data_IF_844253861262
#
_entry.id   IF_844253861262
#
_cell.length_a   1.000
_cell.length_b   1.000
_cell.length_c   1.000
_cell.angle_alpha   90.00
_cell.angle_beta   90.00
_cell.angle_gamma   90.00
#
_symmetry.space_group_name_H-M   'P 1'
#
loop_
_entity.id
_entity.type
_entity.pdbx_description
1 polymer ?
#
# COMPACT_ATOMS: atom_id res chain seq x y z
N UNK A 1 11.51 9.75 -4.24
CA UNK A 1 10.93 8.62 -4.77
C UNK A 1 11.14 7.49 -4.03
N UNK A 2 12.45 6.64 -3.96
CA UNK A 2 12.41 5.38 -2.91
C UNK A 2 11.85 5.49 -1.34
N UNK A 3 12.03 6.35 -0.78
CA UNK A 3 11.50 6.47 0.34
C UNK A 3 10.02 6.39 1.05
N UNK A 4 9.49 6.97 -0.17
CA UNK A 4 7.89 7.17 -0.58
C UNK A 4 7.11 5.34 -0.77
N UNK A 5 7.95 5.20 -2.32
CA UNK A 5 8.02 3.81 -2.68
C UNK A 5 8.19 2.60 -1.99
N UNK A 6 9.17 2.55 -1.21
CA UNK A 6 9.77 1.44 -0.39
C UNK A 6 8.63 1.97 1.07
N UNK A 7 8.34 2.60 1.49
CA UNK A 7 7.49 2.62 2.97
C UNK A 7 5.58 2.28 2.76
N UNK A 8 5.40 3.48 1.76
CA UNK A 8 3.73 3.27 1.36
C UNK A 8 3.20 2.33 0.46
N UNK A 9 4.18 2.10 -0.57
CA UNK A 9 3.93 1.63 -1.89
C UNK A 9 3.93 -0.04 -1.64
N UNK A 10 3.83 -1.15 -0.98
CA UNK A 10 3.36 -2.35 -0.57
C UNK A 10 1.89 -1.93 0.17
N UNK A 11 1.83 -0.90 0.90
CA UNK A 11 0.21 -0.61 1.48
C UNK A 11 -0.73 -0.43 0.37
N UNK A 12 -0.61 0.31 -0.67
CA UNK A 12 -0.80 1.12 -1.97
C UNK A 12 -1.24 -0.41 -2.72
N UNK A 13 -0.78 -1.17 -2.83
CA UNK A 13 -1.03 -2.62 -3.57
C UNK A 13 -2.05 -3.57 -2.59
N UNK A 14 -1.22 -4.00 -1.70
CA UNK A 14 -2.01 -5.19 -0.66
C UNK A 14 -3.41 -4.80 -0.35
N UNK A 15 -3.74 -3.54 -0.02
CA UNK A 15 -5.06 -2.93 0.66
C UNK A 15 -5.82 -3.38 -0.18
N UNK A 16 -6.12 -2.41 -1.65
CA UNK A 16 -7.09 -2.70 -2.72
C UNK A 16 -6.85 -4.54 -2.87
N UNK A 17 -5.89 -5.19 -3.23
CA UNK A 17 -5.85 -6.72 -3.38
C UNK A 17 -6.28 -7.54 -2.31
N UNK A 18 -6.28 -7.09 -1.06
CA UNK A 18 -7.28 -7.99 0.00
C UNK A 18 -8.96 -7.55 0.05
N UNK A 19 -8.94 -6.44 -0.08
CA UNK A 19 -10.18 -5.82 -0.37
C UNK A 19 -11.25 -6.35 -1.47
N UNK A 20 -10.53 -6.44 -2.43
CA UNK A 20 -10.81 -7.61 -3.60
C UNK A 20 -11.04 -8.98 -3.25
N UNK A 21 -10.53 -9.48 -2.11
CA UNK A 21 -10.93 -10.82 -1.83
C UNK A 21 -12.36 -10.72 -0.88
N UNK A 22 -12.83 -10.13 -0.06
CA UNK A 22 -13.91 -10.00 0.68
C UNK A 22 -15.43 -10.14 -0.19
N UNK A 23 -16.51 -10.77 0.93
CA UNK A 23 -17.52 -11.24 0.09
C UNK A 23 -18.42 -10.08 -0.52
N UNK A 24 -19.41 -9.65 -1.21
CA UNK A 24 -20.10 -8.81 -1.28
C UNK A 24 -19.61 -6.76 -1.04
N UNK A 25 -18.32 -7.07 -1.33
CA UNK A 25 -17.42 -5.52 -1.87
C UNK A 25 -18.25 -4.97 -3.00
N UNK A 26 -18.51 -3.50 -2.97
CA UNK A 26 -18.85 -3.13 -4.28
C UNK A 26 -17.93 -3.03 -5.21
N UNK A 27 -18.67 -3.25 -6.61
CA UNK A 27 -17.79 -3.32 -7.67
C UNK A 27 -16.91 -2.63 -7.53
N UNK A 28 -16.80 -1.57 -7.72
CA UNK A 28 -15.42 -0.33 -8.05
C UNK A 28 -14.55 -0.71 -6.82
N UNK A 29 -14.56 -1.05 -5.58
CA UNK A 29 -13.53 -2.20 -4.65
C UNK A 29 -13.12 -3.36 -5.75
N UNK A 30 -14.02 -3.91 -6.28
CA UNK A 30 -14.11 -5.41 -6.87
C UNK A 30 -12.33 -5.23 -7.75
N UNK A 31 -12.48 -4.00 -8.38
CA UNK A 31 -11.41 -3.42 -9.16
C UNK A 31 -10.34 -3.01 -9.01
N UNK A 32 -9.49 -3.58 -8.19
CA UNK A 32 -8.05 -2.52 -7.76
C UNK A 32 -7.07 -2.10 -9.01
N UNK A 33 -7.04 -3.80 -9.85
CA UNK A 33 -6.18 -3.12 -11.38
C UNK A 33 -6.73 -2.05 -11.89
N UNK A 34 -8.05 -1.75 -11.80
CA UNK A 34 -8.54 0.14 -13.00
C UNK A 34 -8.18 0.80 -11.50
N UNK A 35 -7.47 0.67 -10.69
CA UNK A 35 -7.28 1.88 -10.23
C UNK A 35 -5.44 1.85 -10.29
N UNK A 36 -4.95 0.70 -10.08
CA UNK A 36 -3.25 0.13 -10.66
C UNK A 36 -2.90 0.90 -12.32
N UNK A 37 -4.13 0.50 -13.45
CA UNK A 37 -4.23 1.10 -14.68
C UNK A 37 -4.21 2.63 -14.65
N UNK A 38 -5.07 3.28 -13.67
CA UNK A 38 -4.93 5.04 -13.73
C UNK A 38 -4.21 4.91 -13.29
N UNK A 39 -3.53 4.97 -11.90
CA UNK A 39 -2.42 5.35 -11.69
C UNK A 39 -1.56 5.62 -12.81
N UNK A 40 -1.24 4.51 -13.74
CA UNK A 40 -0.56 4.90 -15.26
C UNK A 40 -0.86 5.87 -16.18
N UNK A 41 -1.39 6.23 -16.49
CA UNK A 41 -2.26 6.80 -16.93
C UNK A 41 -2.33 8.15 -17.09
N UNK A 42 -3.23 8.57 -15.66
CA UNK A 42 -3.30 10.02 -14.69
C UNK A 42 -2.20 10.26 -13.50
N UNK A 43 -1.68 9.56 -13.24
CA UNK A 43 -0.61 9.66 -12.24
C UNK A 43 -1.46 8.76 -10.60
N UNK A 44 -0.52 8.00 -10.12
CA UNK A 44 -0.59 7.75 -8.53
C UNK A 44 -1.58 8.77 -7.74
N UNK A 45 -0.86 9.50 -7.95
CA UNK A 45 -1.26 10.50 -6.83
C UNK A 45 -2.98 11.40 -7.06
N UNK A 46 -3.28 10.80 -8.21
CA UNK A 46 -4.81 11.05 -8.10
C UNK A 46 -5.48 9.62 -8.26
N UNK A 47 -5.26 8.78 -8.45
CA UNK A 47 -5.98 7.81 -8.57
C UNK A 47 -6.29 6.84 -7.54
N UNK A 48 -5.16 7.07 -6.32
CA UNK A 48 -5.12 6.00 -5.04
C UNK A 48 -5.89 7.16 -3.96
N UNK A 49 -6.03 8.76 -4.04
CA UNK A 49 -6.94 9.15 -3.55
C UNK A 49 -8.22 8.78 -3.72
N UNK A 50 -8.50 8.86 -4.91
CA UNK A 50 -10.27 7.77 -5.59
C UNK A 50 -10.21 6.69 -5.13
N UNK A 51 -9.02 5.95 -4.96
CA UNK A 51 -9.56 4.78 -4.28
C UNK A 51 -9.94 4.64 -2.84
N UNK A 52 -8.83 5.37 -2.31
CA UNK A 52 -9.30 5.63 -1.03
C UNK A 52 -10.53 5.99 -0.26
N UNK A 53 -10.75 7.21 -0.80
CA UNK A 53 -12.21 7.87 -0.89
C UNK A 53 -13.28 6.71 -1.01
N UNK A 54 -13.44 6.08 -2.06
CA UNK A 54 -14.21 4.95 -2.41
C UNK A 54 -14.19 3.54 -0.98
N UNK A 55 -12.76 3.74 -0.64
CA UNK A 55 -12.96 2.57 0.19
C UNK A 55 -13.33 3.00 1.65
N UNK A 56 -13.03 4.14 1.80
CA UNK A 56 -13.83 4.65 3.24
C UNK A 56 -15.32 4.65 3.08
N UNK A 57 -15.66 4.99 1.99
CA UNK A 57 -17.51 5.46 1.55
C UNK A 57 -18.22 3.89 1.84
N UNK A 58 -17.18 3.14 0.78
CA UNK A 58 -17.32 1.73 0.78
C UNK A 58 -17.77 0.80 1.98
N UNK A 59 -17.93 1.04 3.35
CA UNK A 59 -17.68 0.82 5.10
C UNK A 59 -18.00 -0.30 4.97
N UNK A 60 -17.03 -1.39 4.26
CA UNK A 60 -17.36 -2.60 4.50
C UNK A 60 -16.16 -3.48 5.16
N UNK A 61 -16.56 -3.77 6.55
CA UNK A 61 -16.31 -4.64 7.73
C UNK A 61 -16.67 -5.88 7.55
N UNK A 62 -16.34 -6.63 6.51
CA UNK A 62 -16.71 -8.25 6.34
C UNK A 62 -15.12 -8.97 6.62
N UNK A 63 -15.02 -9.94 6.61
CA UNK A 63 -13.95 -10.85 7.00
C UNK A 63 -13.53 -11.11 5.06
N UNK A 64 -12.29 -11.68 5.30
CA UNK A 64 -11.57 -11.64 4.48
C UNK A 64 -12.02 -13.12 3.54
N UNK A 65 -11.40 -12.80 2.43
CA UNK A 65 -11.74 -14.28 1.72
C UNK A 65 -11.40 -15.41 1.81
N UNK A 66 -10.94 -16.24 1.21
CA UNK A 66 -10.36 -17.95 1.15
C UNK A 66 -8.90 -17.41 1.60
N UNK A 67 -8.45 -18.44 2.58
CA UNK A 67 -6.31 -18.19 2.43
C UNK A 67 -6.06 -18.23 1.21
N UNK A 68 -6.75 -19.06 0.02
CA UNK A 68 -6.69 -19.03 -1.66
C UNK A 68 -6.19 -17.46 -1.79
N UNK A 69 -7.33 -16.40 -1.98
CA UNK A 69 -7.32 -15.53 -2.29
C UNK A 69 -6.20 -14.14 -1.70
N UNK A 70 -6.14 -14.56 -0.19
CA UNK A 70 -5.09 -13.77 0.59
C UNK A 70 -3.57 -14.14 0.37
N UNK A 71 -3.38 -15.52 -0.05
CA UNK A 71 -2.17 -15.66 -1.16
C UNK A 71 -1.59 -14.53 -1.71
N UNK A 72 -2.62 -14.88 -2.98
CA UNK A 72 -2.65 -14.05 -4.09
C UNK A 72 -2.01 -12.70 -4.00
N UNK A 73 -3.16 -12.37 -3.06
CA UNK A 73 -2.54 -10.28 -2.76
C UNK A 73 -1.24 -10.66 -2.28
N UNK A 74 -1.01 -11.10 -1.74
CA UNK A 74 0.30 -10.91 -0.87
C UNK A 74 1.54 -11.39 -2.00
N UNK A 75 1.46 -12.02 -2.56
CA UNK A 75 2.25 -12.60 -3.83
C UNK A 75 2.30 -11.46 -5.13
N UNK A 76 1.04 -11.15 -5.32
CA UNK A 76 0.79 -9.66 -6.02
C UNK A 76 1.59 -8.89 -5.52
N UNK A 77 1.62 -8.64 -4.18
CA UNK A 77 2.17 -7.30 -3.86
C UNK A 77 3.73 -7.95 -3.94
N UNK A 78 4.28 -8.88 -3.03
CA UNK A 78 5.63 -8.82 -2.71
C UNK A 78 6.66 -9.20 -3.43
N UNK A 79 6.20 -9.70 -4.75
CA UNK A 79 6.55 -10.67 -6.40
C UNK A 79 6.43 -9.00 -7.10
N UNK A 80 5.16 -9.16 -7.54
CA UNK A 80 4.62 -8.57 -8.53
C UNK A 80 5.03 -6.87 -8.70
N UNK A 81 4.39 -6.26 -7.31
CA UNK A 81 4.81 -5.10 -7.24
C UNK A 81 6.53 -5.01 -6.56
N UNK A 82 6.62 -6.02 -5.69
CA UNK A 82 7.83 -5.80 -5.03
C UNK A 82 9.72 -5.56 -6.22
N UNK A 83 9.33 -6.88 -6.87
CA UNK A 83 10.39 -6.78 -8.02
C UNK A 83 10.62 -5.40 -8.95
N UNK A 84 9.23 -4.58 -9.56
CA UNK A 84 9.40 -3.76 -10.08
C UNK A 84 10.04 -2.75 -9.46
N UNK A 85 9.56 -2.15 -7.92
CA UNK A 85 10.28 -1.53 -6.77
C UNK A 85 11.49 -1.56 -6.89
N UNK A 86 12.32 -2.92 -6.47
CA UNK A 86 13.52 -2.99 -6.21
C UNK A 86 14.35 -2.38 -7.73
N UNK A 87 14.29 -2.71 -8.55
CA UNK A 87 14.41 -1.79 -9.81
C UNK A 87 14.93 -0.28 -10.00
N UNK A 88 13.67 0.60 -9.06
CA UNK A 88 13.65 2.31 -9.09
C UNK A 88 14.16 2.64 -7.85
N UNK A 89 14.74 1.42 -7.08
CA UNK A 89 14.77 1.89 -5.52
C UNK A 89 16.78 1.91 -5.82
N UNK A 90 17.32 0.98 -6.89
CA UNK A 90 18.53 0.91 -7.22
C UNK A 90 18.70 1.71 -7.99
N UNK A 91 17.72 1.88 -9.13
CA UNK A 91 18.37 3.13 -10.01
C UNK A 91 17.24 3.88 -10.45
N UNK A 92 16.94 5.42 -10.43
CA UNK A 92 16.06 6.32 -10.46
C UNK A 92 16.30 7.16 -11.66
N UNK A 93 16.47 6.32 -12.84
CA UNK A 93 16.95 6.95 -14.38
C UNK A 93 15.47 7.11 -14.96
N UNK A 94 14.87 7.97 -15.65
CA UNK A 94 14.05 8.25 -16.35
C UNK A 94 13.32 6.98 -16.63
N UNK A 95 14.49 6.30 -17.80
CA UNK A 95 14.05 5.12 -18.36
C UNK A 95 13.69 4.08 -17.60
N UNK A 96 13.74 3.63 -16.13
CA UNK A 96 13.82 2.64 -15.45
C UNK A 96 12.30 3.35 -14.61
N UNK A 97 11.59 4.51 -14.53
CA UNK A 97 10.66 5.04 -13.95
C UNK A 97 9.79 4.75 -14.31
N UNK A 98 9.82 4.69 -16.49
CA UNK A 98 9.48 4.28 -17.40
C UNK A 98 8.80 3.02 -17.72
N UNK A 99 9.58 2.07 -17.15
CA UNK A 99 9.35 0.30 -17.63
C UNK A 99 8.35 -0.03 -16.02
N UNK A 100 8.53 0.98 -15.44
CA UNK A 100 7.97 0.76 -13.98
C UNK A 100 6.38 0.90 -14.41
N UNK A 101 6.13 1.64 -15.02
CA UNK A 101 4.80 1.85 -15.10
C UNK A 101 3.81 0.31 -15.40
N UNK A 102 4.43 -0.31 -16.04
CA UNK A 102 3.91 -2.01 -16.29
C UNK A 102 3.35 -2.39 -15.11
N UNK A 103 4.53 -2.15 -13.66
CA UNK A 103 3.96 -2.89 -12.24
C UNK A 103 2.25 -3.20 -12.05
N UNK A 104 1.53 -2.52 -12.38
CA UNK A 104 0.28 -3.39 -12.34
C UNK A 104 0.05 -4.81 -13.19
N UNK A 105 0.68 -4.75 -14.10
CA UNK A 105 0.57 -5.85 -14.74
C UNK A 105 1.30 -6.99 -14.11
N UNK A 106 2.73 -6.89 -13.78
CA UNK A 106 3.19 -7.46 -12.62
C UNK A 106 2.31 -8.17 -11.55
N UNK A 107 2.14 -7.31 -10.79
CA UNK A 107 1.06 -7.71 -9.74
C UNK A 107 0.28 -8.82 -9.97
N UNK A 108 -0.53 -8.55 -11.28
CA UNK A 108 -1.55 -9.32 -11.24
C UNK A 108 -1.61 -10.68 -12.17
N UNK A 109 -0.34 -10.60 -12.99
CA UNK A 109 0.28 -11.68 -13.79
C UNK A 109 1.11 -12.80 -12.18
N UNK A 110 1.78 -11.96 -11.55
CA UNK A 110 2.22 -12.80 -10.18
C UNK A 110 1.00 -13.47 -9.89
N UNK A 111 -0.16 -12.67 -9.18
CA UNK A 111 -0.83 -12.88 -8.28
C UNK A 111 -1.94 -14.04 -9.23
N UNK A 112 -2.18 -14.06 -10.55
CA UNK A 112 -2.77 -15.10 -11.49
C UNK A 112 -1.90 -16.23 -11.48
N UNK A 113 -0.73 -15.85 -11.40
CA UNK A 113 0.42 -17.28 -11.97
C UNK A 113 0.59 -18.24 -10.95
N UNK A 114 0.32 -17.44 -9.46
CA UNK A 114 0.38 -18.12 -7.99
C UNK A 114 -1.26 -18.75 -7.94
N UNK A 115 -2.31 -18.29 -7.96
CA UNK A 115 -3.56 -18.88 -8.07
C UNK A 115 -4.14 -20.01 -9.34
N UNK A 116 -2.92 -20.50 -10.58
CA UNK A 116 -2.63 -21.10 -10.96
C UNK A 116 -2.11 -22.61 -10.23
N UNK A 117 -0.97 -21.84 -9.94
CA UNK A 117 0.28 -22.97 -9.44
C UNK A 117 -0.50 -23.74 -8.21
N UNK A 118 -1.24 -22.63 -6.97
CA UNK A 118 -2.12 -23.62 -6.43
C UNK A 118 -3.38 -24.27 -6.26
N UNK A 119 -4.01 -23.83 -7.62
CA UNK A 119 -4.90 -24.75 -8.17
C UNK A 119 -4.76 -26.53 -8.32
N UNK A 120 -2.96 -26.26 -8.86
CA UNK A 120 -2.29 -27.58 -9.47
C UNK A 120 -1.79 -28.39 -8.38
N UNK A 121 -1.71 -27.90 -6.94
CA UNK A 121 -0.91 -28.40 -5.76
C UNK A 121 -2.08 -28.97 -4.78
N UNK A 122 -3.02 -29.37 -5.49
CA UNK A 122 -4.35 -29.70 -4.25
C UNK A 122 -4.94 -29.03 -3.60
N UNK A 123 -6.27 -28.86 -2.96
CA UNK A 123 -6.92 -27.61 -1.93
C UNK A 123 -5.98 -27.80 -1.06
N UNK A 124 -5.67 -27.20 -0.22
CA UNK A 124 -5.26 -26.66 1.27
C UNK A 124 -6.73 -26.54 2.14
N UNK A 125 -6.84 -27.25 3.05
CA UNK A 125 -8.38 -26.54 3.60
C UNK A 125 -8.19 -25.34 4.18
N UNK A 126 -9.12 -24.62 3.17
CA UNK A 126 -9.27 -23.07 3.50
C UNK A 126 -10.06 -22.44 4.77
N UNK A 127 -8.86 -22.14 5.80
CA UNK A 127 -9.63 -21.70 7.07
C UNK A 127 -9.49 -20.24 7.01
N UNK A 128 -10.75 -19.17 7.59
CA UNK A 128 -10.88 -17.87 7.54
C UNK A 128 -9.93 -17.25 8.54
N UNK A 129 -9.58 -18.17 9.86
CA UNK A 129 -8.91 -17.73 10.50
C UNK A 129 -7.25 -17.90 9.61
N UNK A 130 -6.93 -18.21 9.23
CA UNK A 130 -5.64 -18.88 7.89
C UNK A 130 -5.42 -17.65 7.66
N UNK A 131 -6.87 -17.22 6.50
CA UNK A 131 -6.79 -16.16 5.94
C UNK A 131 -6.53 -15.04 6.35
N UNK A 132 -6.82 -14.99 7.83
CA UNK A 132 -6.58 -13.42 8.47
C UNK A 132 -5.24 -13.73 9.02
N UNK A 133 -4.55 -14.69 9.59
CA UNK A 133 -3.16 -14.98 10.10
C UNK A 133 -2.13 -14.38 9.16
N UNK A 134 -2.55 -15.00 8.00
CA UNK A 134 -1.94 -14.59 6.56
C UNK A 134 -1.54 -12.63 6.27
N UNK A 135 -3.26 -12.05 6.63
CA UNK A 135 -3.31 -10.92 5.95
C UNK A 135 -2.18 -10.13 7.55
N UNK A 136 -2.22 -10.69 8.58
CA UNK A 136 -1.82 -10.01 9.62
C UNK A 136 0.03 -10.26 9.62
N UNK A 137 0.75 -11.32 8.90
CA UNK A 137 1.67 -11.57 8.50
C UNK A 137 2.39 -10.59 7.28
N UNK A 138 1.64 -10.34 6.42
CA UNK A 138 1.48 -9.35 5.23
C UNK A 138 1.55 -8.02 5.80
N UNK A 139 0.94 -7.22 6.92
CA UNK A 139 1.24 -6.06 7.53
C UNK A 139 2.33 -6.05 8.59
N UNK A 140 2.89 -7.31 9.52
CA UNK A 140 3.82 -7.17 9.62
C UNK A 140 5.02 -7.30 9.06
N UNK A 141 5.01 -8.02 8.03
CA UNK A 141 6.27 -7.50 6.72
C UNK A 141 6.71 -6.39 5.75
N UNK A 142 4.90 -5.71 5.71
CA UNK A 142 5.35 -4.38 5.28
C UNK A 142 5.79 -3.31 6.21
N UNK A 143 5.53 -3.44 7.61
CA UNK A 143 5.87 -2.48 8.81
C UNK A 143 7.45 -2.64 9.09
N UNK A 144 8.14 -4.11 8.48
CA UNK A 144 9.12 -4.31 8.56
C UNK A 144 10.15 -3.74 7.75
N UNK A 145 9.65 -3.64 6.21
CA UNK A 145 10.66 -3.34 5.37
C UNK A 145 10.26 -1.56 5.34
N UNK A 146 8.89 -0.86 5.76
CA UNK A 146 8.83 0.31 6.04
C UNK A 146 9.76 0.71 7.27
N UNK A 147 9.87 -0.14 8.02
CA UNK A 147 10.74 0.33 9.37
C UNK A 147 12.57 0.85 8.77
N UNK A 148 12.98 -0.61 7.77
CA UNK A 148 14.37 -0.83 7.50
C UNK A 148 14.18 0.68 6.08
N UNK A 149 13.26 0.82 5.53
CA UNK A 149 12.99 1.99 4.62
C UNK A 149 13.63 3.37 5.29
N UNK A 150 12.46 3.43 6.37
CA UNK A 150 12.48 4.61 7.33
C UNK A 150 14.01 4.87 7.76
N UNK A 151 15.03 4.09 8.33
CA UNK A 151 15.82 3.97 8.94
C UNK A 151 17.31 4.33 8.11
N UNK A 152 16.89 3.84 6.73
CA UNK A 152 18.01 3.66 5.72
C UNK A 152 17.50 5.01 5.03
N UNK A 153 16.66 6.08 4.87
CA UNK A 153 16.28 7.20 3.86
C UNK A 153 16.27 8.45 5.04
N UNK A 154 14.92 8.06 5.79
CA UNK A 154 14.91 9.44 6.58
C UNK A 154 15.81 9.59 7.76
N UNK A 155 16.25 8.59 8.72
CA UNK A 155 17.25 9.04 9.61
C UNK A 155 18.64 9.44 9.32
N UNK A 156 19.19 9.14 8.45
CA UNK A 156 20.75 10.24 8.25
C UNK A 156 20.21 11.13 7.54
N UNK A 157 18.85 11.72 7.27
CA UNK A 157 18.42 12.76 6.34
C UNK A 157 18.05 13.86 7.63
N UNK A 158 17.99 13.38 8.52
CA UNK A 158 17.37 13.49 9.88
C UNK A 158 18.91 13.98 10.85
N UNK A 159 19.39 13.35 10.26
CA UNK A 159 20.82 13.71 11.89
C UNK A 159 21.58 14.84 10.71
N UNK A 160 21.75 14.40 9.76
CA UNK A 160 23.23 15.18 8.73
C UNK A 160 22.63 16.42 8.71
N UNK A 161 21.35 16.56 7.87
CA UNK A 161 20.74 17.78 7.40
C UNK A 161 19.69 18.40 8.11
N UNK A 162 19.31 17.84 8.97
CA UNK A 162 18.18 18.35 10.09
C UNK A 162 17.07 18.88 9.58
N UNK A 163 16.14 19.40 10.12
CA UNK A 163 14.98 19.77 9.81
C UNK A 163 14.89 20.16 8.70
N UNK A 164 15.46 20.96 8.00
CA UNK A 164 15.85 21.48 6.51
C UNK A 164 15.62 20.39 5.52
N UNK A 165 16.78 19.10 5.81
CA UNK A 165 16.83 18.50 4.64
C UNK A 165 14.94 17.56 4.54
N UNK A 166 14.57 17.34 5.69
CA UNK A 166 13.37 16.86 5.55
C UNK A 166 12.44 17.77 5.33
N UNK A 167 12.37 19.14 5.23
CA UNK A 167 11.38 20.31 4.44
C UNK A 167 11.41 20.16 3.22
N UNK A 168 12.88 19.73 2.55
CA UNK A 168 12.69 19.39 1.19
C UNK A 168 12.46 18.21 0.69
N UNK A 169 12.44 17.26 1.41
CA UNK A 169 11.35 15.69 1.51
C UNK A 169 10.30 15.86 0.74
N UNK A 170 9.72 16.92 2.37
CA UNK A 170 7.79 16.80 2.39
C UNK A 170 7.31 17.69 1.42
N UNK A 171 8.55 18.99 1.09
CA UNK A 171 7.14 20.02 1.08
C UNK A 171 8.27 21.30 -0.10
N UNK A 172 6.90 20.98 -1.32
CA UNK A 172 7.28 21.79 -2.45
C UNK A 172 8.06 22.91 -2.38
N UNK A 173 9.66 22.93 -2.57
CA UNK A 173 10.16 24.15 -3.23
C UNK A 173 9.59 24.70 -4.29
N UNK A 174 9.12 26.04 -4.34
CA UNK A 174 8.82 26.64 -5.69
C UNK A 174 10.09 28.07 -5.64
N UNK A 175 11.56 27.11 -6.31
CA UNK A 175 12.50 28.30 -6.44
C UNK A 175 12.22 28.76 -8.09
N UNK A 176 12.16 29.86 -8.13
CA UNK A 176 12.02 30.19 -9.46
C UNK A 176 13.53 29.72 -10.36
N UNK A 177 13.03 28.84 -11.01
CA UNK A 177 14.75 28.36 -11.30
C UNK A 177 14.95 29.41 -12.88
N UNK A 178 16.46 30.06 -12.53
CA UNK A 178 16.82 31.29 -13.35
C UNK A 178 16.93 30.49 -15.08
N UNK A 179 16.56 29.75 -14.95
CA UNK A 179 16.84 28.41 -16.29
C UNK A 179 15.88 27.36 -16.15
N UNK A 180 15.15 27.17 -17.46
CA UNK A 180 14.03 26.33 -17.50
C UNK A 180 14.82 24.75 -17.16
N UNK A 181 14.18 23.89 -16.18
CA UNK A 181 14.67 22.86 -15.77
C UNK A 181 14.83 22.03 -16.91
N UNK A 182 15.71 20.84 -17.36
CA UNK A 182 15.96 19.80 -18.09
C UNK A 182 14.11 19.08 -17.91
N UNK A 183 13.94 18.68 -19.32
CA UNK A 183 13.08 17.52 -19.47
C UNK A 183 13.02 16.16 -18.14
N UNK A 184 14.68 16.06 -17.99
CA UNK A 184 14.76 15.00 -16.96
C UNK A 184 14.27 15.40 -15.65
N UNK A 185 14.87 16.19 -15.29
CA UNK A 185 14.35 16.72 -14.19
C UNK A 185 13.15 17.35 -14.03
N UNK A 186 12.12 17.66 -14.69
CA UNK A 186 10.91 17.92 -14.76
C UNK A 186 10.19 16.90 -14.30
N UNK A 187 10.71 15.37 -15.37
CA UNK A 187 9.83 14.20 -15.11
C UNK A 187 9.93 14.04 -13.35
N UNK A 188 11.43 13.64 -12.71
CA UNK A 188 11.66 13.22 -11.81
C UNK A 188 11.19 14.10 -10.61
N UNK A 189 10.75 15.23 -10.47
CA UNK A 189 10.25 16.17 -9.89
C UNK A 189 8.56 15.40 -9.77
N UNK A 190 8.23 15.84 -11.22
CA UNK A 190 7.07 14.98 -11.52
C UNK A 190 6.34 13.84 -10.63
N UNK A 191 7.04 12.66 -10.61
CA UNK A 191 7.12 11.66 -10.27
C UNK A 191 7.30 11.98 -8.60
N UNK A 192 7.78 12.37 -7.94
CA UNK A 192 7.84 12.52 -7.22
C UNK A 192 7.01 13.10 -6.16
N UNK A 193 6.43 14.21 -6.96
CA UNK A 193 5.00 14.81 -6.34
C UNK A 193 3.92 13.77 -6.73
N UNK A 194 3.74 12.90 -7.43
CA UNK A 194 2.48 12.02 -8.01
C UNK A 194 2.79 11.03 -6.54
N UNK A 195 4.21 10.45 -6.16
CA UNK A 195 4.42 9.81 -4.74
C UNK A 195 3.89 10.55 -3.90
N UNK A 196 4.27 11.75 -3.65
CA UNK A 196 4.07 12.28 -2.27
C UNK A 196 2.37 12.30 -2.25
N UNK A 197 1.88 12.49 -3.18
CA UNK A 197 0.29 12.82 -3.21
C UNK A 197 0.07 11.26 -2.77
N UNK A 198 0.42 10.39 -3.71
CA UNK A 198 -0.42 9.11 -3.00
C UNK A 198 -0.35 8.75 -1.88
N UNK A 199 1.28 9.16 -1.15
CA UNK A 199 1.54 8.61 0.64
C UNK A 199 0.92 9.31 1.27
N UNK A 200 0.48 10.89 0.82
CA UNK A 200 -0.44 11.38 1.91
C UNK A 200 -1.95 10.79 1.79
N UNK A 201 -2.31 10.07 0.41
CA UNK A 201 -3.75 9.36 0.40
C UNK A 201 -3.88 8.48 0.86
N UNK A 202 -2.96 7.63 1.01
CA UNK A 202 -2.85 6.58 1.49
C UNK A 202 -2.75 6.95 3.58
N UNK A 203 -1.98 7.76 3.84
CA UNK A 203 -2.25 7.94 5.22
C UNK A 203 -3.23 8.19 5.70
N UNK A 204 -4.27 9.29 5.03
CA UNK A 204 -5.37 10.06 5.36
C UNK A 204 -6.63 8.62 5.29
N UNK A 205 -6.32 7.91 4.11
CA UNK A 205 -7.43 6.85 4.17
C UNK A 205 -6.93 5.59 5.03
N UNK A 206 -6.04 5.12 5.34
CA UNK A 206 -5.63 4.74 6.47
C UNK A 206 -5.76 5.15 8.24
N UNK A 207 -6.17 6.37 8.00
CA UNK A 207 -6.76 7.24 9.40
C UNK A 207 -8.19 6.77 9.65
N UNK A 208 -8.40 6.70 8.43
CA UNK A 208 -10.29 6.19 8.21
C UNK A 208 -10.59 4.53 9.39
N UNK A 209 -9.49 4.14 9.32
CA UNK A 209 -9.85 2.62 10.11
C UNK A 209 -9.91 3.00 11.41
N UNK A 210 -9.26 4.22 12.11
CA UNK A 210 -9.35 4.59 13.44
C UNK A 210 -10.53 4.01 14.03
N UNK A 211 -10.30 3.58 15.15
CA UNK A 211 -11.77 3.00 16.27
C UNK A 211 -11.95 4.01 17.53
N UNK A 212 -10.34 4.40 18.16
CA UNK A 212 -10.21 4.94 19.26
C UNK A 212 -9.12 5.68 19.44
N UNK A 213 -8.78 6.61 20.58
CA UNK A 213 -7.23 7.46 20.72
C UNK A 213 -6.32 6.62 20.63
N UNK A 214 -6.28 5.48 21.03
CA UNK A 214 -5.03 4.31 21.47
C UNK A 214 -4.45 3.95 19.71
N UNK A 215 -5.46 3.60 19.05
CA UNK A 215 -5.14 3.03 17.95
C UNK A 215 -4.42 4.79 17.29
N UNK A 216 -4.75 6.22 17.47
CA UNK A 216 -4.46 7.27 16.91
C UNK A 216 -3.15 6.87 17.65
N UNK A 217 -2.99 6.81 18.66
CA UNK A 217 -1.43 7.55 19.46
C UNK A 217 -0.41 5.65 18.65
N UNK A 218 -1.02 4.80 18.64
CA UNK A 218 -0.34 3.59 18.09
C UNK A 218 0.09 4.05 16.36
N UNK A 219 -0.84 4.43 15.87
CA UNK A 219 -0.31 4.80 14.51
C UNK A 219 0.76 5.94 14.34
N UNK A 220 0.63 6.95 15.30
CA UNK A 220 1.71 8.30 15.36
C UNK A 220 3.17 7.59 15.42
N UNK A 221 3.22 6.61 16.77
CA UNK A 221 4.29 6.55 17.47
C UNK A 221 5.30 5.47 16.36
N UNK A 222 4.11 4.68 15.87
CA UNK A 222 4.80 3.75 15.22
C UNK A 222 5.21 4.40 13.91
N UNK A 223 4.50 5.33 12.84
CA UNK A 223 4.90 6.51 11.94
C UNK A 223 6.36 7.01 12.30
N UNK A 224 6.28 7.35 13.19
CA UNK A 224 7.66 8.09 13.79
C UNK A 224 9.01 7.25 14.51
N UNK A 225 8.18 6.11 14.45
CA UNK A 225 9.40 5.24 14.67
C UNK A 225 10.14 4.23 13.95
N UNK A 226 9.24 3.42 13.01
CA UNK A 226 9.17 3.05 11.68
C UNK A 226 8.75 3.31 10.25
N UNK A 227 8.26 4.51 10.39
CA UNK A 227 7.87 5.31 9.39
C UNK A 227 6.37 5.18 8.40
N UNK A 228 5.94 5.65 8.08
CA UNK A 228 4.28 5.85 7.61
C UNK A 228 3.62 4.35 7.18
N UNK A 229 4.29 3.63 6.06
CA UNK A 229 3.82 2.69 6.02
C UNK A 229 3.70 1.80 7.25
N UNK A 230 4.77 1.56 8.37
CA UNK A 230 4.65 1.10 9.43
C UNK A 230 3.28 1.17 10.36
N UNK A 231 3.03 2.35 10.00
CA UNK A 231 1.92 3.05 11.11
C UNK A 231 0.71 2.52 10.28
N UNK A 232 0.43 2.99 8.80
CA UNK A 232 -0.41 2.16 8.30
C UNK A 232 -0.95 0.72 8.11
N UNK A 233 0.03 0.19 8.18
CA UNK A 233 0.18 -1.10 8.34
C UNK A 233 -0.80 -1.79 9.60
N UNK A 234 -0.23 -1.12 10.56
CA UNK A 234 -0.79 -1.32 11.83
C UNK A 234 -2.11 -1.11 12.33
N UNK A 235 -2.81 0.13 11.19
CA UNK A 235 -3.75 0.31 11.81
C UNK A 235 -4.73 -0.63 10.63
N UNK A 236 -4.68 -1.19 10.02
CA UNK A 236 -4.97 -2.10 8.53
C UNK A 236 -4.98 -3.53 9.57
N UNK A 237 -3.97 -3.89 10.16
CA UNK A 237 -3.25 -5.09 11.47
C UNK A 237 -4.63 -5.10 12.30
N UNK A 238 -5.13 -3.59 12.84
CA UNK A 238 -5.74 -3.45 13.65
C UNK A 238 -7.49 -3.56 12.99
N UNK A 239 -7.35 -2.99 12.21
CA UNK A 239 -8.82 -3.16 11.45
C UNK A 239 -8.92 -4.67 11.12
N UNK A 240 -8.53 -5.34 10.73
CA UNK A 240 -8.75 -7.06 10.55
C UNK A 240 -8.94 -7.48 11.74
N UNK A 241 -8.25 -7.29 13.00
CA UNK A 241 -8.73 -8.09 14.44
C UNK A 241 -9.95 -7.74 14.77
N UNK A 242 -10.18 -6.43 14.38
CA UNK A 242 -11.85 -6.06 15.07
C UNK A 242 -12.85 -6.71 14.11
N UNK A 243 -12.73 -6.96 12.79
CA UNK A 243 -13.47 -7.57 11.73
C UNK A 243 -13.32 -8.65 12.47
N UNK A 244 -12.21 -9.49 12.26
CA UNK A 244 -12.35 -11.60 13.21
C UNK A 244 -12.84 -11.32 14.47
N UNK A 245 -12.53 -10.32 15.14
CA UNK A 245 -13.30 -10.35 16.53
C UNK A 245 -15.10 -10.77 16.70
N UNK A 246 -15.58 -9.82 15.73
CA UNK A 246 -17.05 -9.74 15.82
C UNK A 246 -17.62 -10.96 14.69
N UNK A 247 -16.66 -11.62 13.78
CA UNK A 247 -17.15 -12.35 13.21
C UNK A 247 -18.14 -13.39 13.22
N UNK A 248 -18.00 -14.07 14.87
CA UNK A 248 -18.68 -15.17 15.38
C UNK A 248 -19.93 -14.68 15.85
N UNK A 249 -20.41 -13.43 16.11
CA UNK A 249 -21.52 -12.56 15.84
C UNK A 249 -22.44 -12.41 14.80
N UNK A 250 -21.92 -12.29 13.93
CA UNK A 250 -22.74 -11.50 12.61
C UNK A 250 -22.57 -13.10 11.93
N UNK A 251 -22.50 -14.06 12.28
CA UNK A 251 -22.70 -15.62 11.70
C UNK A 251 -23.64 -15.98 12.49
N UNK A 252 -23.86 -15.66 13.64
CA UNK A 252 -24.92 -16.09 14.59
C UNK A 252 -26.17 -15.16 14.27
N UNK A 253 -25.75 -14.22 14.00
CA UNK A 253 -27.36 -12.95 13.63
C UNK A 253 -27.62 -13.37 12.13
N UNK A 254 -27.06 -13.81 11.21
CA UNK A 254 -27.44 -14.62 9.86
C UNK A 254 -27.83 -15.84 9.82
N UNK A 255 -27.74 -16.75 10.96
CA UNK A 255 -28.08 -18.11 11.16
C UNK A 255 -29.85 -17.88 11.98
N UNK A 256 -29.98 -16.72 12.30
CA UNK A 256 -31.08 -16.84 13.24
C UNK A 256 -32.26 -15.73 11.86
#
# INVERSE_FOLDING_TARGET
IAYFLATLGPIFVLVPLLEETRPGRSVLLALPNLFGMAAQLRGAGVAIPAYFLLFTLGGVDRPLGSRASVERALVGTFVGFGIPSLRIISNQSPSVLATFQIFPLCAIGAASLWGTLRRLARPSTDSHLGAYMLAQTGFALIAAISGYAHYKYFVPRLVDGGTAALVKLFIPQYAYPQTAPDLSEAVLDFIKWDFVCTAAAIVLGSMFTLSNGLDFAAFIVASVVAGPGAGCALLFALRESRIEERRPATEKATKA
#
